data_IF_336255386331
#
_entry.id   IF_336255386331
#
_cell.length_a   1.000
_cell.length_b   1.000
_cell.length_c   1.000
_cell.angle_alpha   90.00
_cell.angle_beta   90.00
_cell.angle_gamma   90.00
#
_symmetry.space_group_name_H-M   'P 1'
#
loop_
_entity.id
_entity.type
_entity.pdbx_description
1 polymer ?
#
# COMPACT_ATOMS: atom_id res chain seq x y z
N UNK A 1 -8.22 -1.09 -36.03
CA UNK A 1 -7.23 0.30 -35.69
C UNK A 1 -7.80 0.52 -34.27
N UNK A 2 -7.18 0.15 -32.93
CA UNK A 2 -7.56 0.52 -31.79
C UNK A 2 -7.29 1.30 -31.29
N UNK A 3 -8.42 2.35 -31.24
CA UNK A 3 -7.89 4.19 -30.34
C UNK A 3 -6.93 3.74 -29.01
N UNK A 4 -5.52 5.02 -29.02
CA UNK A 4 -5.29 4.56 -27.97
C UNK A 4 -6.47 5.36 -26.48
N UNK A 5 -6.87 4.25 -25.85
CA UNK A 5 -7.07 4.94 -24.45
C UNK A 5 -6.41 5.85 -24.10
N UNK A 6 -6.92 7.34 -24.12
CA UNK A 6 -7.02 8.43 -23.23
C UNK A 6 -6.74 8.13 -21.95
N UNK A 7 -5.57 8.08 -21.76
CA UNK A 7 -5.25 8.21 -20.09
C UNK A 7 -6.14 9.47 -19.50
N UNK A 8 -6.52 8.55 -17.98
CA UNK A 8 -7.19 10.11 -17.70
C UNK A 8 -6.80 11.14 -17.33
N UNK A 9 -6.54 12.55 -17.39
CA UNK A 9 -5.90 13.68 -16.99
C UNK A 9 -5.92 13.14 -15.30
N UNK A 10 -4.73 13.19 -15.13
CA UNK A 10 -4.57 13.38 -13.77
C UNK A 10 -4.90 14.44 -12.85
N UNK A 11 -5.74 14.13 -11.79
CA UNK A 11 -6.26 15.30 -11.00
C UNK A 11 -5.34 16.19 -10.95
N UNK A 12 -6.48 17.82 -11.12
CA UNK A 12 -5.43 19.03 -10.72
C UNK A 12 -4.51 19.20 -9.77
N UNK A 13 -3.57 19.72 -10.33
CA UNK A 13 -2.23 20.15 -8.99
C UNK A 13 -2.99 20.15 -7.69
N UNK A 14 -2.92 19.87 -6.59
CA UNK A 14 -3.01 19.90 -5.37
C UNK A 14 -2.82 21.94 -5.63
N UNK A 15 -3.89 22.44 -5.05
CA UNK A 15 -3.64 23.73 -5.02
C UNK A 15 -3.19 23.81 -3.51
N UNK A 16 -2.37 24.90 -3.48
CA UNK A 16 -1.69 25.46 -2.32
C UNK A 16 -2.62 25.86 -1.43
N UNK A 17 -2.11 25.42 -0.67
CA UNK A 17 -3.08 26.07 0.61
C UNK A 17 -3.39 27.74 0.46
N UNK A 18 -5.04 28.07 0.61
CA UNK A 18 -5.53 29.11 0.21
C UNK A 18 -4.49 29.76 1.82
N UNK A 19 -4.00 30.97 1.69
CA UNK A 19 -2.92 31.10 3.33
C UNK A 19 -4.08 31.40 4.09
N UNK A 20 -5.13 32.17 4.12
CA UNK A 20 -5.73 32.64 5.10
C UNK A 20 -6.52 31.11 6.38
N UNK A 21 -7.03 30.30 5.48
CA UNK A 21 -7.84 29.12 6.29
C UNK A 21 -7.05 28.23 6.45
N UNK A 22 -5.73 27.87 6.80
CA UNK A 22 -4.72 26.84 6.73
C UNK A 22 -5.20 25.40 6.71
N UNK A 23 -6.04 25.22 5.18
CA UNK A 23 -6.97 24.32 4.58
C UNK A 23 -6.07 23.45 3.46
N UNK A 24 -5.89 22.02 3.84
CA UNK A 24 -5.23 21.42 2.77
C UNK A 24 -6.29 20.94 1.75
N UNK A 25 -6.65 21.04 0.85
CA UNK A 25 -7.57 20.24 -0.03
C UNK A 25 -6.84 19.16 -0.67
N UNK A 26 -6.95 17.97 -0.65
CA UNK A 26 -5.50 17.21 -1.10
C UNK A 26 -6.08 16.75 -2.18
N UNK A 27 -6.85 16.22 -2.70
CA UNK A 27 -7.11 15.86 -4.32
C UNK A 27 -7.69 14.07 -3.69
N UNK A 28 -6.94 12.97 -3.71
CA UNK A 28 -6.63 11.68 -3.36
C UNK A 28 -5.75 11.35 -2.62
N UNK A 29 -5.27 12.53 -2.01
CA UNK A 29 -4.26 12.31 -1.42
C UNK A 29 -4.90 12.69 0.25
N UNK A 30 -4.41 11.22 1.33
CA UNK A 30 -4.76 11.36 2.76
C UNK A 30 -6.48 10.57 2.28
N UNK A 31 -6.71 10.45 1.54
CA UNK A 31 -7.79 9.31 1.21
C UNK A 31 -8.17 7.71 1.81
N UNK A 32 -9.18 7.17 1.98
CA UNK A 32 -9.28 5.84 2.73
C UNK A 32 -10.53 5.52 2.02
N UNK A 33 -10.08 4.16 1.67
CA UNK A 33 -11.03 3.39 1.39
C UNK A 33 -12.42 3.13 2.74
N UNK A 34 -13.54 2.90 2.44
CA UNK A 34 -14.65 2.49 3.33
C UNK A 34 -15.62 3.52 3.50
N UNK A 35 -16.94 3.26 4.26
CA UNK A 35 -17.88 4.50 4.34
C UNK A 35 -17.36 5.10 6.05
N UNK A 36 -18.04 6.48 6.19
CA UNK A 36 -17.38 7.03 6.69
C UNK A 36 -18.06 7.27 8.04
N UNK A 37 -19.67 5.90 8.46
CA UNK A 37 -20.16 5.56 9.68
C UNK A 37 -19.49 4.41 10.39
N UNK A 38 -18.49 3.77 9.62
CA UNK A 38 -17.91 2.60 10.46
C UNK A 38 -16.96 3.25 10.77
N UNK A 39 -16.54 2.40 12.25
CA UNK A 39 -15.25 3.45 12.89
C UNK A 39 -14.16 1.80 12.48
N UNK A 40 -13.51 1.85 11.97
CA UNK A 40 -11.98 1.36 11.54
C UNK A 40 -10.89 1.96 11.60
N UNK A 41 -9.69 1.55 11.21
CA UNK A 41 -8.11 1.82 11.44
C UNK A 41 -8.31 2.58 10.05
N UNK A 42 -8.04 4.03 10.45
CA UNK A 42 -7.69 4.88 9.17
C UNK A 42 -6.22 4.49 8.39
N UNK A 43 -5.06 4.07 9.32
CA UNK A 43 -4.11 3.32 8.29
C UNK A 43 -4.47 2.29 7.82
N UNK A 44 -5.26 1.68 7.68
CA UNK A 44 -5.19 0.17 7.19
C UNK A 44 -5.88 0.86 5.84
N UNK A 45 -6.77 1.16 5.63
CA UNK A 45 -7.90 1.49 4.68
C UNK A 45 -6.92 2.62 3.57
N UNK A 46 -6.28 3.70 4.32
CA UNK A 46 -5.70 4.53 3.81
C UNK A 46 -4.09 4.39 2.90
N UNK A 47 -3.85 3.12 3.67
CA UNK A 47 -2.72 2.62 3.07
C UNK A 47 -3.24 1.57 1.43
N UNK A 48 -4.34 0.93 1.67
CA UNK A 48 -4.60 -0.04 0.85
C UNK A 48 -5.30 1.20 -0.28
N UNK A 49 -5.93 2.66 0.38
CA UNK A 49 -6.25 3.61 -0.79
C UNK A 49 -4.77 3.80 -1.67
N UNK A 50 -3.82 4.10 -0.34
CA UNK A 50 -2.52 5.10 -1.34
C UNK A 50 -2.05 3.94 -2.04
N UNK A 51 -1.37 2.73 -2.05
CA UNK A 51 -0.94 1.85 -2.93
C UNK A 51 -1.86 1.70 -4.07
N UNK A 52 -3.00 1.42 -3.71
CA UNK A 52 -4.14 1.02 -4.56
C UNK A 52 -4.09 2.15 -5.89
N UNK A 53 -4.44 3.38 -5.90
CA UNK A 53 -4.86 4.47 -6.69
C UNK A 53 -2.99 5.60 -6.85
N UNK A 54 -2.46 5.47 -5.55
CA UNK A 54 -0.86 6.32 -5.93
C UNK A 54 0.55 6.02 -5.50
N UNK A 55 0.25 4.81 -5.54
CA UNK A 55 1.88 3.97 -5.22
C UNK A 55 2.29 3.80 -5.83
N UNK A 56 2.37 4.11 -7.25
CA UNK A 56 3.14 4.59 -7.96
C UNK A 56 3.92 5.95 -8.07
N UNK A 57 3.43 6.65 -7.63
CA UNK A 57 3.74 8.33 -7.98
C UNK A 57 4.32 9.05 -6.82
N UNK A 58 5.43 7.81 -6.18
CA UNK A 58 5.91 8.46 -4.78
C UNK A 58 6.93 9.69 -4.50
N UNK A 59 7.31 9.73 -5.74
CA UNK A 59 8.35 11.24 -6.17
C UNK A 59 7.29 12.52 -6.24
N UNK A 60 6.19 12.81 -6.96
CA UNK A 60 5.01 13.53 -6.74
C UNK A 60 4.51 13.80 -5.81
N UNK A 61 4.78 12.75 -4.96
CA UNK A 61 4.01 13.19 -3.68
C UNK A 61 4.82 13.27 -2.63
N UNK A 62 6.49 13.16 -2.58
CA UNK A 62 7.18 13.60 -1.82
C UNK A 62 7.46 15.02 -2.34
N UNK A 63 7.44 15.68 -3.45
CA UNK A 63 7.53 17.02 -3.79
C UNK A 63 6.16 17.38 -3.41
N UNK A 64 5.10 17.12 -3.19
CA UNK A 64 3.95 17.68 -2.38
C UNK A 64 4.47 17.77 -1.03
N UNK A 65 4.62 16.49 -0.23
CA UNK A 65 4.96 17.41 1.39
C UNK A 65 5.90 18.17 1.40
N UNK A 66 7.01 18.12 0.51
CA UNK A 66 7.91 19.31 0.76
C UNK A 66 7.40 20.53 0.59
N UNK A 67 6.43 20.82 0.16
CA UNK A 67 5.81 22.09 -0.57
C UNK A 67 4.55 22.47 0.25
N UNK A 68 3.83 21.37 0.83
CA UNK A 68 3.08 21.59 2.35
C UNK A 68 4.21 21.56 3.51
N UNK A 69 4.77 21.47 3.84
CA UNK A 69 5.74 21.82 4.87
C UNK A 69 5.95 23.44 4.99
N UNK A 70 6.04 23.85 4.07
CA UNK A 70 6.32 25.56 4.01
C UNK A 70 4.59 26.14 4.55
N UNK A 71 3.77 25.61 4.74
CA UNK A 71 2.60 25.80 4.89
C UNK A 71 1.79 25.51 6.08
N UNK A 72 1.16 26.23 7.45
CA UNK A 72 0.55 25.61 8.17
C UNK A 72 -0.87 25.52 7.82
N UNK A 73 -0.75 24.11 8.22
CA UNK A 73 -1.99 23.04 7.54
C UNK A 73 -3.25 22.63 8.77
N UNK A 74 -3.87 23.42 9.38
CA UNK A 74 -4.72 23.13 10.49
C UNK A 74 -5.87 21.96 9.88
N UNK A 75 -5.94 21.60 8.64
CA UNK A 75 -7.23 20.76 8.26
C UNK A 75 -6.78 20.09 6.82
N UNK A 76 -6.96 18.81 6.78
CA UNK A 76 -6.60 18.09 5.24
C UNK A 76 -7.83 17.31 5.07
N UNK A 77 -8.75 18.15 3.73
CA UNK A 77 -9.74 17.77 3.30
C UNK A 77 -9.71 16.77 1.74
N UNK A 78 -9.35 15.35 2.18
CA UNK A 78 -9.67 14.58 0.78
C UNK A 78 -10.88 14.68 0.21
N UNK A 79 -11.05 13.63 -0.83
CA UNK A 79 -11.79 13.45 -1.87
C UNK A 79 -12.71 12.44 -1.55
N UNK A 80 -11.90 11.31 -0.71
CA UNK A 80 -12.50 9.63 -0.22
C UNK A 80 -12.27 10.15 1.23
N UNK A 81 -12.84 9.74 2.38
CA UNK A 81 -12.79 9.57 3.71
C UNK A 81 -12.58 10.82 4.31
N UNK A 82 -12.51 10.83 5.79
CA UNK A 82 -13.13 11.79 6.57
C UNK A 82 -12.13 12.82 6.53
N UNK A 83 -12.35 14.39 7.05
CA UNK A 83 -11.64 15.36 7.11
C UNK A 83 -10.85 15.63 8.12
N UNK A 84 -9.64 15.39 8.44
CA UNK A 84 -8.21 15.43 9.35
C UNK A 84 -8.27 16.44 9.79
N UNK A 85 -8.55 16.80 11.27
CA UNK A 85 -8.17 18.31 11.84
C UNK A 85 -7.44 17.40 13.58
N UNK A 86 -7.18 16.17 13.46
CA UNK A 86 -5.98 16.47 14.58
C UNK A 86 -5.28 15.55 14.40
N UNK A 87 -3.81 15.31 14.90
CA UNK A 87 -3.61 14.42 14.92
C UNK A 87 -2.32 14.75 13.27
N UNK A 88 -2.54 15.59 12.68
CA UNK A 88 -2.25 16.15 11.28
C UNK A 88 -0.53 15.30 10.90
N UNK A 89 0.25 15.52 11.99
CA UNK A 89 1.66 15.00 11.47
C UNK A 89 1.83 13.54 11.56
N UNK A 90 0.80 12.54 11.95
CA UNK A 90 0.57 11.47 11.91
C UNK A 90 0.38 10.93 10.56
N UNK A 91 -0.65 11.51 9.88
CA UNK A 91 -1.17 11.49 8.15
C UNK A 91 0.67 11.42 7.49
N UNK A 92 0.71 12.67 7.94
CA UNK A 92 2.21 13.20 6.73
C UNK A 92 2.86 12.37 7.05
N UNK A 93 3.21 11.82 8.60
CA UNK A 93 4.38 10.83 8.36
C UNK A 93 4.50 9.32 7.81
N UNK A 94 3.29 8.97 7.59
CA UNK A 94 2.60 7.73 7.29
C UNK A 94 2.47 8.02 5.25
N UNK A 95 1.81 9.34 5.42
CA UNK A 95 2.75 9.44 3.68
C UNK A 95 3.53 9.51 2.87
N UNK A 96 4.87 9.85 4.15
CA UNK A 96 6.37 10.42 3.70
C UNK A 96 6.70 8.89 3.24
N UNK A 97 6.65 7.69 4.65
CA UNK A 97 6.78 6.62 4.57
C UNK A 97 6.73 5.85 3.78
N UNK A 98 5.43 5.67 3.22
CA UNK A 98 4.70 5.19 1.56
C UNK A 98 5.19 5.64 0.50
N UNK A 99 5.44 7.20 0.74
CA UNK A 99 5.74 7.52 -0.89
C UNK A 99 7.44 7.39 -1.03
N UNK A 100 8.39 7.30 0.15
CA UNK A 100 9.44 7.20 -0.34
C UNK A 100 9.99 5.75 0.10
N UNK A 101 8.95 5.03 -0.51
CA UNK A 101 8.97 3.43 -0.15
C UNK A 101 9.79 2.89 1.24
N UNK A 102 10.00 3.36 2.01
CA UNK A 102 10.31 2.73 3.22
C UNK A 102 9.48 2.17 4.20
N UNK A 103 10.36 0.70 4.77
CA UNK A 103 9.20 0.30 5.65
C UNK A 103 8.46 1.12 6.87
N UNK A 104 7.38 0.21 7.01
CA UNK A 104 6.19 1.03 7.96
C UNK A 104 6.75 0.67 9.18
N UNK A 105 6.50 -1.04 9.13
CA UNK A 105 6.56 -1.75 10.22
C UNK A 105 7.71 -3.22 9.99
N UNK A 106 8.25 -3.50 11.09
CA UNK A 106 8.99 -4.53 10.99
C UNK A 106 8.12 -6.10 10.73
N UNK A 107 8.45 -7.04 9.64
CA UNK A 107 7.57 -8.20 9.77
C UNK A 107 7.68 -8.91 8.61
N UNK A 108 7.26 -9.81 8.09
CA UNK A 108 7.45 -10.78 7.04
C UNK A 108 6.31 -11.27 6.46
N UNK A 109 6.13 -11.10 5.14
CA UNK A 109 4.73 -11.47 4.71
C UNK A 109 5.43 -12.52 3.86
N UNK A 110 4.01 -13.61 3.90
CA UNK A 110 4.54 -15.03 3.22
C UNK A 110 3.60 -15.08 2.19
N UNK A 111 3.15 -14.86 1.00
CA UNK A 111 2.40 -14.92 -0.06
C UNK A 111 2.29 -16.50 -0.97
N UNK A 112 1.33 -16.80 -0.72
CA UNK A 112 1.51 -18.24 -1.17
C UNK A 112 0.33 -18.21 -2.50
N UNK A 113 0.69 -19.84 -3.10
CA UNK A 113 0.04 -20.30 -4.26
C UNK A 113 -0.30 -21.83 -3.95
N UNK A 114 -1.08 -22.47 -3.85
CA UNK A 114 -0.57 -24.00 -3.79
C UNK A 114 -1.67 -24.55 -3.99
N UNK A 115 -1.64 -25.42 -5.10
CA UNK A 115 -2.69 -26.61 -5.63
C UNK A 115 -3.01 -27.63 -4.99
N UNK A 116 -2.23 -28.31 -4.44
CA UNK A 116 -2.42 -29.58 -3.41
C UNK A 116 -2.28 -29.29 -2.36
N UNK A 117 -2.22 -28.05 -1.70
CA UNK A 117 -1.65 -28.18 -0.40
C UNK A 117 -0.07 -28.19 -0.02
N UNK A 118 0.51 -28.53 -0.85
CA UNK A 118 2.14 -28.83 -0.25
C UNK A 118 3.02 -27.45 -0.43
N UNK A 119 2.76 -26.54 -0.92
CA UNK A 119 3.11 -25.34 -0.55
C UNK A 119 2.44 -24.49 0.35
N UNK A 120 1.29 -24.70 0.63
CA UNK A 120 0.51 -24.04 1.68
C UNK A 120 1.31 -24.41 3.13
N UNK A 121 1.56 -25.88 3.12
CA UNK A 121 2.29 -26.64 3.73
C UNK A 121 3.67 -26.15 4.72
N UNK A 122 4.28 -25.95 3.89
CA UNK A 122 5.63 -25.11 3.38
C UNK A 122 5.25 -24.24 4.05
N UNK A 123 4.84 -22.98 3.74
CA UNK A 123 4.32 -21.72 3.88
C UNK A 123 3.84 -21.55 5.49
N UNK A 124 2.95 -22.41 5.98
CA UNK A 124 2.29 -22.49 7.45
C UNK A 124 3.88 -22.90 7.98
N UNK A 125 4.57 -23.70 8.15
CA UNK A 125 5.79 -24.30 8.73
C UNK A 125 6.73 -23.08 8.92
N UNK A 126 7.01 -22.50 7.60
CA UNK A 126 7.94 -21.48 7.68
C UNK A 126 7.48 -20.35 8.47
N UNK A 127 6.17 -19.63 8.52
CA UNK A 127 5.59 -19.09 9.48
C UNK A 127 5.62 -19.58 11.40
N UNK A 128 5.22 -20.95 11.09
CA UNK A 128 5.46 -20.86 12.39
C UNK A 128 7.26 -20.51 13.05
N UNK A 129 8.32 -20.97 12.19
CA UNK A 129 9.60 -21.20 12.48
C UNK A 129 10.02 -19.52 12.73
N UNK A 130 9.40 -18.67 11.63
CA UNK A 130 9.79 -17.10 11.96
C UNK A 130 9.07 -17.04 13.48
N UNK A 131 8.24 -17.17 13.50
CA UNK A 131 7.32 -16.82 15.26
C UNK A 131 8.07 -17.78 16.41
N UNK A 132 8.63 -18.85 16.02
CA UNK A 132 9.36 -19.95 17.38
C UNK A 132 11.32 -18.55 16.76
N UNK A 133 11.34 -18.32 16.03
CA UNK A 133 12.70 -17.26 15.89
C UNK A 133 12.66 -15.64 16.50
N UNK A 134 10.98 -15.64 16.82
CA UNK A 134 10.84 -13.92 17.41
C UNK A 134 10.73 -12.84 16.42
N UNK A 135 10.19 -13.91 15.13
CA UNK A 135 9.94 -12.75 14.17
C UNK A 135 8.25 -12.18 15.02
N UNK A 136 8.30 -10.44 15.03
CA UNK A 136 7.62 -10.00 15.45
C UNK A 136 6.16 -9.79 15.14
N UNK A 137 6.27 -10.01 13.56
CA UNK A 137 4.85 -9.93 12.78
C UNK A 137 4.88 -10.64 11.56
N UNK A 138 4.40 -12.34 11.68
CA UNK A 138 4.30 -12.79 10.01
C UNK A 138 2.57 -12.31 9.94
N UNK A 139 2.76 -12.01 8.63
CA UNK A 139 1.61 -12.73 7.53
C UNK A 139 1.30 -13.56 6.68
N UNK A 140 0.78 -14.17 6.60
CA UNK A 140 0.43 -15.38 5.86
C UNK A 140 -0.58 -15.20 5.04
N UNK A 141 -0.42 -15.46 3.46
CA UNK A 141 -1.55 -14.94 2.50
C UNK A 141 -1.82 -16.25 1.27
N UNK A 142 -3.04 -16.66 1.21
CA UNK A 142 -3.37 -17.29 0.00
C UNK A 142 -3.91 -16.28 -0.90
N UNK A 143 -2.85 -16.31 -2.08
CA UNK A 143 -3.46 -15.22 -3.31
C UNK A 143 -4.32 -15.78 -3.65
N UNK A 144 -4.50 -17.23 -3.63
CA UNK A 144 -5.89 -17.45 -4.42
C UNK A 144 -7.24 -17.46 -3.60
N UNK A 145 -7.46 -17.16 -2.28
CA UNK A 145 -8.49 -17.35 -1.26
C UNK A 145 -8.73 -15.83 -0.81
N UNK A 146 -7.51 -15.21 -0.10
CA UNK A 146 -7.68 -14.20 0.18
C UNK A 146 -7.71 -12.89 -0.42
N UNK A 147 -8.18 -11.46 0.25
CA UNK A 147 -7.71 -10.19 -0.90
C UNK A 147 -6.54 -10.03 -0.87
N UNK A 148 -6.36 -9.83 -2.44
CA UNK A 148 -5.33 -9.78 -3.15
C UNK A 148 -5.08 -7.97 -2.63
N UNK A 149 -5.71 -6.92 -2.57
CA UNK A 149 -5.22 -6.23 -2.22
C UNK A 149 -5.08 -6.05 -0.84
N UNK A 150 -5.09 -6.48 0.09
CA UNK A 150 -4.66 -6.86 1.66
C UNK A 150 -3.25 -7.22 1.10
N UNK A 151 -3.05 -8.05 0.13
CA UNK A 151 -1.55 -8.70 0.35
C UNK A 151 -0.46 -7.95 -0.30
N UNK A 152 -1.16 -6.82 -1.48
CA UNK A 152 -0.46 -5.76 -1.94
C UNK A 152 -0.06 -4.80 -1.03
N UNK A 153 -0.86 -3.90 -0.03
CA UNK A 153 -0.49 -3.60 1.11
C UNK A 153 0.33 -4.11 2.58
N UNK A 154 0.29 -5.22 2.45
CA UNK A 154 1.03 -5.74 3.35
C UNK A 154 2.40 -6.41 2.55
N UNK A 155 2.51 -6.30 1.79
CA UNK A 155 3.85 -6.26 1.16
C UNK A 155 4.25 -4.92 1.37
N UNK A 156 3.90 -3.98 1.05
CA UNK A 156 4.27 -2.82 1.50
C UNK A 156 4.82 -2.02 2.64
N UNK A 157 3.92 -2.72 3.58
CA UNK A 157 4.22 -2.29 5.12
C UNK A 157 5.11 -2.83 5.74
N UNK A 158 5.38 -4.01 5.15
CA UNK A 158 6.29 -5.23 6.20
C UNK A 158 7.86 -5.34 5.34
N UNK A 159 8.68 -5.18 5.60
CA UNK A 159 10.26 -4.67 5.14
C UNK A 159 10.57 -6.26 4.50
N UNK A 160 10.00 -7.29 4.74
CA UNK A 160 10.54 -8.97 4.20
C UNK A 160 9.13 -9.38 3.03
N UNK A 161 9.38 -10.35 2.17
CA UNK A 161 8.35 -10.77 1.30
C UNK A 161 8.96 -12.16 0.97
N UNK A 162 8.36 -13.00 1.28
CA UNK A 162 8.72 -14.34 0.79
C UNK A 162 7.40 -14.48 -0.21
N UNK A 163 8.21 -15.45 -1.18
CA UNK A 163 6.90 -15.59 -2.60
C UNK A 163 7.34 -17.31 -2.56
N UNK A 164 5.94 -17.76 -2.39
CA UNK A 164 5.75 -19.84 -2.06
C UNK A 164 5.00 -19.88 -3.53
N UNK A 165 5.35 -20.26 -4.68
CA UNK A 165 4.41 -20.58 -5.80
C UNK A 165 4.91 -22.40 -6.14
N UNK A 166 3.58 -22.33 -6.84
CA UNK A 166 4.28 -23.50 -7.79
C UNK A 166 4.41 -23.73 -9.50
N UNK A 167 5.06 -24.23 -9.95
CA UNK A 167 5.32 -24.31 -11.57
C UNK A 167 3.96 -24.84 -11.76
N UNK A 168 3.05 -24.04 -12.62
CA UNK A 168 2.23 -24.30 -13.53
C UNK A 168 2.44 -23.52 -15.44
N UNK A 169 1.86 -24.53 -15.92
CA UNK A 169 2.26 -24.90 -17.44
C UNK A 169 3.25 -23.85 -17.58
N UNK A 170 4.40 -24.28 -17.20
CA UNK A 170 5.87 -23.83 -16.97
C UNK A 170 6.60 -22.36 -16.83
N UNK A 171 5.53 -21.94 -16.31
CA UNK A 171 5.47 -20.56 -15.71
C UNK A 171 5.06 -20.38 -14.13
N UNK A 172 4.72 -19.70 -13.54
CA UNK A 172 4.38 -19.43 -12.38
C UNK A 172 3.00 -19.38 -11.94
N UNK A 173 2.24 -19.83 -11.15
CA UNK A 173 0.60 -20.23 -10.85
C UNK A 173 0.42 -18.43 -10.71
N UNK A 174 -0.79 -18.47 -12.02
CA UNK A 174 -1.47 -17.07 -12.49
C UNK A 174 -1.70 -16.16 -11.52
N UNK A 175 -2.22 -16.60 -10.29
CA UNK A 175 -2.38 -15.58 -9.03
C UNK A 175 -1.25 -14.97 -8.20
N UNK A 176 0.10 -15.86 -8.33
CA UNK A 176 1.10 -15.04 -7.95
C UNK A 176 1.66 -14.38 -9.09
N UNK A 177 1.67 -14.67 -10.32
CA UNK A 177 1.71 -14.11 -11.48
C UNK A 177 1.21 -12.33 -11.78
N UNK A 178 -0.24 -12.26 -11.09
CA UNK A 178 -0.98 -10.96 -11.01
C UNK A 178 -0.30 -10.35 -9.65
N UNK A 179 0.36 -10.93 -8.68
CA UNK A 179 0.56 -10.39 -7.32
C UNK A 179 1.43 -9.75 -7.94
N UNK A 180 2.97 -10.56 -8.38
CA UNK A 180 4.22 -9.86 -9.05
C UNK A 180 4.04 -8.69 -9.52
N UNK A 181 3.29 -8.75 -10.53
CA UNK A 181 2.58 -7.84 -11.96
C UNK A 181 2.42 -6.13 -10.74
N UNK A 182 1.20 -6.87 -9.94
CA UNK A 182 0.56 -5.91 -9.12
C UNK A 182 1.59 -4.77 -8.39
N UNK A 183 2.80 -5.62 -7.51
CA UNK A 183 3.97 -5.40 -6.81
C UNK A 183 4.59 -4.04 -8.13
N UNK A 184 4.93 -4.87 -8.97
CA UNK A 184 5.57 -4.23 -10.15
C UNK A 184 4.94 -2.76 -10.44
N UNK A 185 3.34 -2.86 -11.24
CA UNK A 185 2.67 -1.58 -11.38
C UNK A 185 3.50 -0.48 -10.52
N UNK A 186 3.33 -0.44 -8.70
CA UNK A 186 2.93 0.32 -8.07
C UNK A 186 5.01 0.32 -7.35
N UNK A 187 5.90 0.31 -8.52
CA UNK A 187 7.23 0.12 -7.94
C UNK A 187 7.57 0.07 -6.57
N UNK A 188 7.27 -1.10 -6.61
CA UNK A 188 7.64 -2.10 -5.19
C UNK A 188 9.97 -2.24 -5.40
N UNK A 189 9.90 -1.81 -4.03
CA UNK A 189 11.44 -1.69 -3.70
C UNK A 189 11.74 -1.98 -2.46
N UNK A 190 12.98 -1.30 -2.25
CA UNK A 190 13.60 -1.57 -0.95
C UNK A 190 12.83 -2.57 0.40
N UNK A 191 13.07 -3.66 -0.17
CA UNK A 191 12.50 -4.56 0.44
C UNK A 191 13.67 -5.92 0.45
N UNK A 192 13.15 -6.77 1.45
CA UNK A 192 14.07 -8.30 1.13
C UNK A 192 13.11 -9.22 0.70
N UNK A 193 13.00 -9.48 -0.87
CA UNK A 193 12.83 -10.69 -0.84
C UNK A 193 13.20 -12.24 -1.24
N UNK A 194 12.41 -13.26 -0.59
CA UNK A 194 13.20 -14.59 -0.97
C UNK A 194 11.80 -15.78 -1.00
#
# INVERSE_FOLDING_TARGET
MVSPLKVPRMARPLEAPKSKDKILFSADGFGKFGALDVEEDWACEARRYYFGIVGKYGTPVQNLLKKAANFEIEKICPLHGPILTENLGYYLNLYNIWSSYSVESEGVVIAYTSVYGNTKKAALKLAEILKEKGCSKVTVTDLARDDFAEAIEDAFRYGKLVLATTTYNSDVFPFMRSFVDGLRERQYQNRTIG
#
